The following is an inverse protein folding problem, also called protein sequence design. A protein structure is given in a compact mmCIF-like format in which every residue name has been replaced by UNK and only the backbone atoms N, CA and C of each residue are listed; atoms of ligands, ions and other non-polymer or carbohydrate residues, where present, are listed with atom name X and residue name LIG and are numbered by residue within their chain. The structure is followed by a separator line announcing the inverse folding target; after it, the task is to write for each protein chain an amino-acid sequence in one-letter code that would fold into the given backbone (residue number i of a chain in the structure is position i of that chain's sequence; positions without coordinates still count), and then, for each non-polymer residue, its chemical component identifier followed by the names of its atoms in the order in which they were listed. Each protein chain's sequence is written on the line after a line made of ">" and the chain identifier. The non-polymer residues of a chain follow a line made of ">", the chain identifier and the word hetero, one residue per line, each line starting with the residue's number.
data_IF_749304470469
#
_entry.id   IF_749304470469
#
_cell.length_a   1.000
_cell.length_b   1.000
_cell.length_c   1.000
_cell.angle_alpha   90.00
_cell.angle_beta   90.00
_cell.angle_gamma   90.00
#
_symmetry.space_group_name_H-M   'P 1'
#
loop_
_entity.id
_entity.type
_entity.pdbx_description
1 polymer ?
#
# COMPACT_ATOMS: atom_id res chain seq x y z
N UNK A 1 6.55 -9.12 20.91
CA UNK A 1 5.39 -8.64 21.41
C UNK A 1 4.40 -7.93 20.59
N UNK A 2 3.01 -8.10 20.84
CA UNK A 2 2.00 -7.51 19.85
C UNK A 2 1.75 -6.39 19.94
N UNK A 3 1.29 -5.64 18.94
CA UNK A 3 0.35 -3.86 19.51
C UNK A 3 -0.49 -3.89 18.48
N UNK A 4 -1.42 -3.53 19.15
CA UNK A 4 -2.30 -3.27 18.15
C UNK A 4 -3.20 -1.68 18.30
N UNK A 5 -3.35 -0.90 17.11
CA UNK A 5 -3.38 0.12 17.14
C UNK A 5 -4.60 0.41 16.22
N UNK A 6 -5.31 1.13 16.35
CA UNK A 6 -6.42 2.04 15.50
C UNK A 6 -6.43 3.44 15.06
N UNK A 7 -6.11 4.02 14.23
CA UNK A 7 -5.94 5.32 14.01
C UNK A 7 -6.71 6.16 12.89
N UNK A 8 -7.57 7.42 13.66
CA UNK A 8 -9.17 7.44 12.74
C UNK A 8 -8.91 8.56 12.40
N UNK A 9 -8.74 9.41 11.56
CA UNK A 9 -8.68 10.68 10.89
C UNK A 9 -9.82 11.26 10.41
N UNK A 10 -10.03 12.88 11.40
CA UNK A 10 -10.94 13.30 10.85
C UNK A 10 -10.86 14.51 11.57
N UNK A 11 -12.15 15.68 11.37
CA UNK A 11 -12.28 17.09 11.50
C UNK A 11 -12.12 17.22 13.01
N UNK A 12 -11.09 17.77 13.69
CA UNK A 12 -10.77 17.97 14.60
C UNK A 12 -9.64 19.34 15.08
N UNK A 13 -9.40 19.96 14.31
CA UNK A 13 -8.19 20.84 14.08
C UNK A 13 -8.52 22.57 13.24
N UNK A 14 -8.90 23.95 14.07
CA UNK A 14 -9.25 25.01 13.62
C UNK A 14 -7.14 24.99 13.11
N UNK A 15 -7.01 24.43 11.73
CA UNK A 15 -5.52 24.73 11.34
C UNK A 15 -5.61 24.57 9.39
N UNK A 16 -4.99 25.85 8.86
CA UNK A 16 -4.91 26.24 7.89
C UNK A 16 -4.68 25.27 7.05
N UNK A 17 -3.91 24.03 7.45
CA UNK A 17 -3.29 22.94 6.20
C UNK A 17 -4.05 21.42 6.73
N UNK A 18 -5.29 20.56 6.02
CA UNK A 18 -6.00 19.70 6.34
C UNK A 18 -4.98 18.40 5.62
N UNK A 19 -3.67 18.15 6.77
CA UNK A 19 -2.63 17.44 5.98
C UNK A 19 -2.20 16.58 7.64
N UNK A 20 -2.80 15.13 7.30
CA UNK A 20 -2.37 14.66 9.05
C UNK A 20 -1.40 13.47 8.53
N UNK A 21 0.13 13.87 9.25
CA UNK A 21 1.13 13.08 9.49
C UNK A 21 1.20 12.11 10.21
N UNK A 22 1.73 10.53 10.37
CA UNK A 22 1.53 9.47 11.02
C UNK A 22 3.05 9.08 11.04
N UNK A 23 3.83 8.56 11.98
CA UNK A 23 4.80 7.95 11.43
C UNK A 23 5.16 6.63 13.19
N UNK A 24 5.03 5.38 12.65
CA UNK A 24 4.95 4.58 13.54
C UNK A 24 6.01 3.45 12.98
N UNK A 25 7.19 3.46 14.07
CA UNK A 25 8.24 2.44 13.79
C UNK A 25 7.74 1.39 14.86
N UNK A 26 7.74 -0.34 14.35
CA UNK A 26 7.90 -1.54 15.67
C UNK A 26 8.95 -1.95 15.03
N UNK A 27 9.76 -2.37 16.65
CA UNK A 27 10.77 -3.22 16.47
C UNK A 27 10.14 -4.03 17.25
N UNK A 28 10.95 -5.12 16.24
CA UNK A 28 10.97 -6.74 16.97
C UNK A 28 9.48 -7.03 17.47
N UNK A 29 8.41 -6.87 17.21
CA UNK A 29 7.28 -7.14 17.65
C UNK A 29 6.26 -7.29 16.49
N UNK A 30 5.57 -8.43 16.85
CA UNK A 30 4.05 -8.75 15.81
C UNK A 30 3.23 -7.12 15.75
N UNK A 31 2.61 -6.69 14.48
CA UNK A 31 1.71 -5.69 14.50
C UNK A 31 0.97 -5.67 13.80
N UNK A 32 -0.43 -5.12 14.18
CA UNK A 32 -1.27 -5.03 13.85
C UNK A 32 -2.29 -3.57 13.46
N UNK A 33 -2.32 -2.62 12.81
CA UNK A 33 -2.79 -1.74 12.49
C UNK A 33 -3.63 -1.18 11.56
N UNK A 34 -4.80 -0.58 12.15
CA UNK A 34 -5.95 0.21 11.04
C UNK A 34 -6.22 1.81 10.99
N UNK A 35 -5.64 2.47 10.08
CA UNK A 35 -5.61 3.64 9.67
C UNK A 35 -6.93 3.76 8.61
N UNK A 36 -8.06 4.69 9.30
CA UNK A 36 -9.14 5.05 8.89
C UNK A 36 -9.14 6.58 9.26
N UNK A 37 -9.01 7.00 7.46
CA UNK A 37 -8.79 8.44 7.15
C UNK A 37 -10.25 9.19 6.13
N UNK A 38 -10.33 10.15 6.69
CA UNK A 38 -11.71 10.95 5.66
C UNK A 38 -11.26 11.92 4.82
N UNK A 39 -9.67 12.51 5.74
CA UNK A 39 -9.25 13.48 4.24
C UNK A 39 -7.02 13.34 4.70
N UNK A 40 -6.80 14.57 3.59
CA UNK A 40 -5.25 14.12 3.75
C UNK A 40 -4.47 13.39 4.37
N UNK A 41 -3.84 12.41 3.77
CA UNK A 41 -2.89 11.23 5.00
C UNK A 41 -1.76 11.20 4.41
N UNK A 42 -0.22 11.22 5.43
CA UNK A 42 0.78 10.98 5.19
C UNK A 42 0.78 9.90 6.49
N UNK A 43 1.51 8.70 5.80
CA UNK A 43 1.52 7.65 6.98
C UNK A 43 3.28 7.13 6.11
N UNK A 44 4.23 6.86 7.37
CA UNK A 44 5.48 6.00 7.51
C UNK A 44 5.12 4.90 8.05
N UNK A 45 5.17 4.00 7.95
CA UNK A 45 5.17 2.66 8.84
C UNK A 45 6.44 1.84 8.17
N UNK A 46 6.99 1.21 9.91
CA UNK A 46 8.52 0.56 9.97
C UNK A 46 8.24 -0.14 10.81
N UNK A 47 8.02 -1.83 10.00
CA UNK A 47 8.22 -3.12 10.83
C UNK A 47 9.18 -4.06 10.65
N UNK A 48 9.74 -4.20 12.08
CA UNK A 48 11.10 -5.93 11.43
C UNK A 48 10.53 -7.09 11.75
N UNK A 49 9.44 -7.44 12.14
CA UNK A 49 9.14 -8.85 11.88
C UNK A 49 7.50 -8.84 11.67
N UNK A 50 6.52 -9.20 12.35
CA UNK A 50 5.85 -9.66 11.34
C UNK A 50 4.72 -8.50 11.44
N UNK A 51 3.94 -8.35 10.42
CA UNK A 51 3.13 -7.03 10.27
C UNK A 51 1.62 -6.91 9.47
N UNK A 52 0.29 -6.79 10.39
CA UNK A 52 -0.98 -6.51 9.25
C UNK A 52 -1.06 -5.61 9.42
N UNK A 53 -1.63 -4.69 8.18
CA UNK A 53 -1.46 -3.02 8.10
C UNK A 53 -2.87 -2.74 7.45
N UNK A 54 -4.04 -2.56 7.73
CA UNK A 54 -4.83 -1.90 6.91
C UNK A 54 -5.09 -0.04 6.88
N UNK A 55 -5.07 0.35 5.56
CA UNK A 55 -5.60 2.15 5.24
C UNK A 55 -7.26 1.74 4.57
N UNK A 56 -7.42 2.58 5.00
CA UNK A 56 -8.90 3.34 4.16
C UNK A 56 -9.11 4.53 4.18
N UNK A 57 -8.26 5.06 3.20
CA UNK A 57 -8.78 6.40 3.29
C UNK A 57 -9.81 7.20 1.93
N UNK A 58 -10.60 8.18 2.14
CA UNK A 58 -11.57 8.62 1.17
C UNK A 58 -10.83 10.21 0.23
N UNK A 59 -9.86 10.64 0.77
CA UNK A 59 -9.25 11.73 -0.38
C UNK A 59 -7.92 11.24 -0.24
N UNK A 60 -6.88 12.08 0.10
CA UNK A 60 -5.47 11.85 -1.11
C UNK A 60 -4.69 11.37 0.35
N UNK A 61 -3.76 10.23 -0.06
CA UNK A 61 -2.95 9.48 1.03
C UNK A 61 -1.51 8.85 0.05
N UNK A 62 -0.40 9.54 0.88
CA UNK A 62 0.82 9.06 0.92
C UNK A 62 1.09 7.91 1.80
N UNK A 63 0.90 7.32 1.43
CA UNK A 63 1.64 5.81 2.71
C UNK A 63 3.11 5.35 2.00
N UNK A 64 4.14 5.11 3.19
CA UNK A 64 5.19 4.34 2.91
C UNK A 64 5.58 3.17 4.04
N UNK A 65 5.40 1.76 3.58
CA UNK A 65 5.53 0.49 4.13
C UNK A 65 6.88 0.57 4.05
N UNK A 66 7.90 0.14 5.22
CA UNK A 66 8.43 -1.11 5.14
C UNK A 66 8.58 -2.10 6.06
N UNK A 67 8.72 -3.26 5.76
CA UNK A 67 9.18 -4.48 6.34
C UNK A 67 10.34 -5.14 5.93
N UNK A 68 11.10 -5.82 7.05
CA UNK A 68 12.17 -6.60 6.90
C UNK A 68 11.58 -8.40 7.02
N UNK A 69 10.82 -8.65 7.53
CA UNK A 69 10.20 -10.41 7.68
C UNK A 69 9.28 -10.58 7.04
N UNK A 70 7.65 -10.58 7.62
CA UNK A 70 6.20 -11.07 6.89
C UNK A 70 5.89 -9.62 6.94
N UNK A 71 4.97 -9.37 5.96
CA UNK A 71 3.71 -8.35 5.31
C UNK A 71 2.65 -8.25 5.17
N UNK A 72 1.48 -8.22 5.45
CA UNK A 72 0.35 -8.33 5.31
C UNK A 72 -0.70 -6.87 4.78
N UNK A 73 -0.82 -6.09 3.86
CA UNK A 73 -1.06 -4.69 3.48
C UNK A 73 -2.40 -4.79 2.78
N UNK A 74 -3.41 -4.43 3.59
CA UNK A 74 -4.43 -4.05 2.41
C UNK A 74 -4.79 -2.35 2.43
N UNK A 75 -4.57 -2.05 1.05
CA UNK A 75 -4.86 -0.75 0.89
C UNK A 75 -6.51 -0.25 0.06
N UNK A 76 -7.01 0.48 0.85
CA UNK A 76 -8.11 0.96 0.18
C UNK A 76 -8.27 2.61 -0.07
N UNK A 77 -8.11 3.63 -1.08
CA UNK A 77 -8.78 4.25 -1.57
C UNK A 77 -9.40 4.91 -2.14
N UNK A 78 -10.36 5.84 -2.30
CA UNK A 78 -11.39 6.36 -2.91
C UNK A 78 -10.60 7.40 -4.10
N UNK A 79 -9.84 8.40 -3.60
CA UNK A 79 -9.90 10.03 -4.78
C UNK A 79 -8.41 9.49 -4.90
N UNK A 80 -7.74 10.10 -4.33
CA UNK A 80 -6.35 10.03 -4.67
C UNK A 80 -4.76 9.05 -3.92
N UNK A 81 -3.37 8.19 -4.47
CA UNK A 81 -3.13 7.85 -3.66
C UNK A 81 -1.48 7.68 -4.22
N UNK A 82 -0.82 7.15 -3.72
CA UNK A 82 0.56 7.34 -4.01
C UNK A 82 1.23 6.57 -2.68
N UNK A 83 1.77 5.12 -3.12
CA UNK A 83 2.14 4.17 -2.07
C UNK A 83 3.43 4.01 -2.57
N UNK A 84 4.17 3.45 -1.61
CA UNK A 84 5.64 3.11 -1.54
C UNK A 84 5.45 1.83 -0.62
N UNK A 85 5.91 0.43 -1.19
CA UNK A 85 6.11 -0.42 -0.34
C UNK A 85 7.21 -0.92 -0.56
N UNK A 86 8.39 -1.47 0.44
CA UNK A 86 9.36 -1.92 -0.02
C UNK A 86 9.46 -3.03 1.13
N UNK A 87 9.53 -4.39 0.79
CA UNK A 87 10.09 -5.44 1.81
C UNK A 87 11.19 -6.76 1.47
N UNK A 88 11.98 -6.77 2.54
CA UNK A 88 12.91 -7.66 2.41
C UNK A 88 12.81 -9.03 2.10
N UNK A 89 11.84 -9.77 2.71
CA UNK A 89 11.26 -11.04 2.56
C UNK A 89 9.80 -11.91 2.15
N UNK A 90 8.86 -11.39 2.32
CA UNK A 90 7.27 -12.19 2.19
C UNK A 90 6.49 -10.77 2.27
N UNK A 91 5.89 -10.92 1.64
CA UNK A 91 4.76 -9.68 1.71
C UNK A 91 3.72 -10.48 0.19
N UNK A 92 2.39 -9.69 0.87
CA UNK A 92 0.84 -9.91 0.43
C UNK A 92 0.62 -8.44 0.69
N UNK A 93 0.04 -8.03 -0.60
CA UNK A 93 -0.51 -6.53 -0.81
C UNK A 93 -1.91 -6.71 -1.71
N UNK A 94 -2.75 -6.11 -1.06
CA UNK A 94 -3.69 -6.09 -1.69
C UNK A 94 -3.71 -4.23 -1.64
N UNK A 95 -4.15 -4.12 -3.34
CA UNK A 95 -4.63 -2.72 -3.34
C UNK A 95 -5.98 -2.62 -3.69
N UNK A 96 -6.75 -1.23 -3.66
CA UNK A 96 -7.89 -1.07 -4.25
C UNK A 96 -8.41 0.74 -4.30
N UNK A 97 -8.62 1.08 -5.23
CA UNK A 97 -8.56 2.35 -6.00
C UNK A 97 -9.66 3.02 -6.84
N UNK A 98 -10.60 3.76 -6.30
CA UNK A 98 -11.76 3.59 -7.64
C UNK A 98 -10.84 5.12 -8.45
N UNK A 99 -10.48 6.24 -8.06
CA UNK A 99 -9.57 7.09 -9.39
C UNK A 99 -8.52 7.03 -9.33
N UNK A 100 -7.68 7.83 -8.76
CA UNK A 100 -6.05 7.94 -8.80
C UNK A 100 -5.20 7.38 -8.73
N UNK A 101 -4.21 6.24 -8.98
CA UNK A 101 -3.10 5.54 -8.30
C UNK A 101 -1.51 5.89 -8.43
N UNK A 102 -0.59 6.22 -7.50
CA UNK A 102 0.71 5.46 -8.27
C UNK A 102 1.20 5.07 -6.88
N UNK A 103 1.30 3.19 -7.71
CA UNK A 103 2.11 2.60 -6.72
C UNK A 103 3.53 2.23 -7.01
N UNK A 104 4.21 1.78 -6.51
CA UNK A 104 5.93 1.31 -6.10
C UNK A 104 5.96 0.31 -5.14
N UNK A 105 6.04 -0.46 -5.80
CA UNK A 105 6.50 -1.95 -5.23
C UNK A 105 8.44 -2.53 -5.51
N UNK A 106 8.85 -2.52 -4.11
CA UNK A 106 10.12 -2.57 -4.15
C UNK A 106 10.56 -4.03 -3.46
N UNK A 107 11.04 -5.39 -3.77
CA UNK A 107 10.58 -6.14 -2.68
C UNK A 107 11.81 -7.17 -3.41
N UNK A 108 12.89 -7.80 -1.74
CA UNK A 108 13.56 -8.24 -2.39
C UNK A 108 13.44 -10.19 -2.66
N UNK A 109 12.59 -10.66 -1.91
CA UNK A 109 11.96 -12.17 -1.85
C UNK A 109 10.81 -12.62 -2.78
N UNK A 110 9.83 -12.94 -1.76
CA UNK A 110 8.49 -13.31 -2.51
C UNK A 110 7.48 -12.25 -2.31
N UNK A 111 6.75 -11.94 -3.62
CA UNK A 111 5.73 -11.49 -3.25
C UNK A 111 4.33 -11.45 -3.99
N UNK A 112 3.38 -11.62 -3.21
CA UNK A 112 2.11 -11.69 -3.63
C UNK A 112 1.10 -10.23 -3.84
N UNK A 113 0.83 -9.69 -4.97
CA UNK A 113 0.55 -8.70 -5.43
C UNK A 113 -1.08 -8.52 -6.08
N UNK A 114 -2.41 -8.24 -5.42
CA UNK A 114 -3.03 -7.68 -5.99
C UNK A 114 -3.52 -6.45 -6.33
N UNK A 115 -3.83 -5.65 -7.63
CA UNK A 115 -4.33 -4.26 -8.08
C UNK A 115 -5.66 -4.69 -8.12
N UNK A 116 -6.38 -3.89 -8.01
CA UNK A 116 -7.71 -3.41 -8.29
C UNK A 116 -7.52 -1.74 -8.38
N UNK A 117 -8.09 -1.62 -9.92
CA UNK A 117 -8.07 0.22 -10.19
C UNK A 117 -9.23 0.31 -11.23
N UNK A 118 -10.07 1.39 -10.54
CA UNK A 118 -11.55 1.80 -11.79
C UNK A 118 -10.93 2.86 -12.53
N UNK A 119 -10.35 3.85 -12.53
CA UNK A 119 -9.57 4.84 -13.04
C UNK A 119 -8.66 4.69 -13.97
N UNK A 120 -7.38 5.51 -13.07
CA UNK A 120 -6.30 5.40 -13.58
C UNK A 120 -5.42 4.95 -12.65
N UNK A 121 -4.13 4.29 -12.82
CA UNK A 121 -3.00 3.53 -12.45
C UNK A 121 -1.82 3.17 -12.97
N UNK A 122 -1.00 3.84 -12.24
CA UNK A 122 0.32 3.90 -12.48
C UNK A 122 1.31 2.68 -11.40
N UNK A 123 1.87 1.28 -11.84
CA UNK A 123 2.35 1.08 -11.06
C UNK A 123 3.74 0.44 -11.18
N UNK A 124 4.88 0.37 -10.69
CA UNK A 124 5.99 -0.01 -10.78
C UNK A 124 6.67 -0.63 -9.90
N UNK A 125 6.94 -2.07 -10.46
CA UNK A 125 7.94 -3.27 -9.43
C UNK A 125 8.88 -3.06 -9.98
N UNK A 126 9.70 -2.96 -9.04
CA UNK A 126 11.28 -3.90 -8.55
C UNK A 126 11.29 -4.84 -7.73
N UNK A 127 11.73 -5.91 -8.58
CA UNK A 127 12.25 -6.94 -7.87
C UNK A 127 13.18 -8.55 -7.96
N UNK A 128 13.60 -8.67 -6.97
CA UNK A 128 14.82 -9.63 -7.35
C UNK A 128 14.79 -11.13 -7.05
N UNK A 129 13.37 -11.38 -6.50
CA UNK A 129 13.16 -13.00 -6.80
C UNK A 129 11.88 -12.98 -7.45
N UNK A 130 10.84 -13.51 -6.68
CA UNK A 130 9.57 -14.18 -7.19
C UNK A 130 8.57 -12.74 -6.64
N UNK A 131 7.77 -12.92 -7.60
CA UNK A 131 6.61 -11.79 -7.79
C UNK A 131 5.34 -12.60 -8.17
N UNK A 132 4.46 -12.28 -7.52
CA UNK A 132 3.03 -12.64 -8.23
C UNK A 132 2.03 -11.57 -8.80
N UNK A 133 1.77 -10.96 -9.47
CA UNK A 133 1.07 -9.61 -9.59
C UNK A 133 -0.30 -10.48 -10.27
N UNK A 134 -1.14 -9.72 -9.71
CA UNK A 134 -2.43 -9.64 -10.42
C UNK A 134 -3.84 -8.17 -10.42
N UNK A 135 -3.70 -8.12 -11.63
CA UNK A 135 -4.26 -6.97 -11.92
C UNK A 135 -5.61 -6.40 -12.30
N UNK A 136 -6.72 -6.19 -11.94
CA UNK A 136 -7.97 -5.70 -12.67
C UNK A 136 -7.82 -4.34 -12.44
N UNK A 137 -8.09 -3.71 -13.77
CA UNK A 137 -8.06 -2.47 -14.00
C UNK A 137 -9.47 -2.05 -15.21
N UNK A 138 -10.31 -1.18 -14.78
CA UNK A 138 -11.29 -0.97 -15.63
C UNK A 138 -11.08 -0.15 -16.68
N UNK A 139 -10.67 1.19 -16.49
CA UNK A 139 -9.71 1.93 -17.53
C UNK A 139 -8.73 2.48 -18.20
N UNK A 140 -7.40 2.82 -17.11
CA UNK A 140 -6.33 2.87 -17.90
C UNK A 140 -5.11 2.30 -16.75
N UNK A 141 -3.73 1.51 -16.74
CA UNK A 141 -3.21 0.40 -16.17
C UNK A 141 -1.98 1.11 -16.97
N UNK A 142 -0.95 1.59 -16.44
CA UNK A 142 0.90 1.38 -17.14
C UNK A 142 1.32 0.88 -16.21
N UNK A 143 1.88 -0.17 -16.36
CA UNK A 143 2.96 -1.13 -15.44
C UNK A 143 3.62 -1.08 -16.14
N UNK A 144 5.05 -0.85 -15.05
CA UNK A 144 6.81 -0.81 -15.48
C UNK A 144 7.61 -1.85 -14.64
N UNK A 145 7.86 -3.02 -15.37
CA UNK A 145 8.92 -3.88 -14.12
C UNK A 145 10.45 -3.48 -14.51
N UNK A 146 10.85 -4.16 -13.72
CA UNK A 146 12.35 -3.80 -13.41
C UNK A 146 12.74 -5.08 -12.91
N UNK A 147 14.00 -5.77 -13.86
CA UNK A 147 14.23 -7.22 -13.37
C UNK A 147 13.27 -8.45 -13.55
N UNK A 148 13.37 -9.63 -13.36
CA UNK A 148 13.04 -10.92 -13.47
C UNK A 148 11.42 -11.15 -12.47
N UNK A 149 10.74 -10.25 -12.56
CA UNK A 149 8.93 -10.46 -11.74
C UNK A 149 8.34 -11.24 -12.85
N UNK A 150 7.45 -12.41 -12.39
CA UNK A 150 6.57 -13.02 -12.89
C UNK A 150 5.11 -12.49 -13.04
N UNK A 151 4.90 -12.31 -14.46
CA UNK A 151 3.26 -11.47 -14.32
C UNK A 151 2.39 -12.55 -14.87
N UNK A 152 1.23 -12.61 -14.14
CA UNK A 152 0.14 -13.14 -14.72
C UNK A 152 -1.43 -12.23 -14.61
N UNK A 153 -1.38 -11.61 -15.86
CA UNK A 153 -2.27 -10.89 -15.82
C UNK A 153 -4.13 -11.60 -16.46
N UNK A 154 -5.36 -10.93 -15.75
CA UNK A 154 -6.14 -11.33 -17.14
C UNK A 154 -6.91 -9.82 -16.50
N UNK A 155 -6.86 -9.54 -18.01
CA UNK A 155 -7.60 -7.78 -18.29
C UNK A 155 -9.09 -8.62 -18.57
N UNK A 156 -10.16 -7.60 -17.43
CA UNK A 156 -11.55 -7.79 -18.11
C UNK A 156 -11.83 -6.80 -19.10
N UNK A 157 -11.76 -7.24 -20.26
CA UNK A 157 -11.85 -6.59 -21.49
C UNK A 157 -12.71 -5.63 -21.44
N UNK A 158 -12.73 -4.36 -22.05
CA UNK A 158 -13.97 -3.51 -22.80
C UNK A 158 -13.66 -3.09 -24.11
#
# INVERSE_FOLDING_TARGET
>A
CISSSIVLCGRGGLGLDNQFLYNMETHNCQSHVRYDCHEEVHVRYDCHEESHVRYDCHEESHVRYDCHEESHVRYDCHEESHVRYDCHEESHVRYDCHEESHVRYDCHEESHVRYDCHEESHVRYDCHEEVHVRYDCHEELTVHYFKECQHWSKSSGV
#
